data_IF_705533311729
#
_entry.id   IF_705533311729
#
_cell.length_a   1.000
_cell.length_b   1.000
_cell.length_c   1.000
_cell.angle_alpha   90.00
_cell.angle_beta   90.00
_cell.angle_gamma   90.00
#
_symmetry.space_group_name_H-M   'P 1'
#
loop_
_entity.id
_entity.type
_entity.pdbx_description
1 polymer ?
#
# COMPACT_ATOMS: atom_id res chain seq x y z
N UNK A 1 -40.91 -40.27 20.97
CA UNK A 1 -39.20 -40.80 20.38
C UNK A 1 -39.13 -40.23 18.84
N UNK A 2 -38.44 -39.19 18.93
CA UNK A 2 -37.42 -38.32 19.30
C UNK A 2 -36.45 -38.87 17.66
N UNK A 3 -36.73 -37.92 17.12
CA UNK A 3 -34.79 -37.64 16.35
C UNK A 3 -34.97 -36.46 15.53
N UNK A 4 -34.64 -35.11 16.62
CA UNK A 4 -34.11 -34.14 15.98
C UNK A 4 -32.90 -34.29 15.19
N UNK A 5 -32.78 -34.20 14.16
CA UNK A 5 -31.47 -34.36 12.93
C UNK A 5 -30.45 -33.13 13.24
N UNK A 6 -29.70 -33.05 14.38
CA UNK A 6 -28.55 -31.55 14.32
C UNK A 6 -27.74 -31.75 13.30
N UNK A 7 -28.27 -31.27 12.30
CA UNK A 7 -27.30 -31.49 10.77
C UNK A 7 -26.30 -30.37 11.25
N UNK A 8 -25.13 -30.84 11.64
CA UNK A 8 -23.83 -30.30 12.28
C UNK A 8 -23.59 -29.20 11.19
N UNK A 9 -24.14 -27.64 11.13
CA UNK A 9 -23.67 -27.17 9.78
C UNK A 9 -22.18 -26.83 10.09
N UNK A 10 -20.94 -27.88 9.66
CA UNK A 10 -19.84 -27.34 9.49
C UNK A 10 -20.08 -26.38 8.65
N UNK A 11 -19.07 -25.19 8.89
CA UNK A 11 -19.56 -23.54 8.28
C UNK A 11 -18.22 -23.81 7.22
N UNK A 12 -18.88 -24.29 6.17
CA UNK A 12 -17.97 -24.63 4.81
C UNK A 12 -17.34 -23.43 4.68
N UNK A 13 -15.94 -22.52 5.04
CA UNK A 13 -15.73 -21.44 4.42
C UNK A 13 -16.09 -21.45 3.03
N UNK A 14 -15.95 -20.56 2.26
CA UNK A 14 -15.85 -20.86 0.73
C UNK A 14 -14.79 -20.88 0.39
N UNK A 15 -14.11 -22.37 -0.20
CA UNK A 15 -12.85 -22.04 -1.25
C UNK A 15 -13.02 -21.52 -2.10
N UNK A 16 -11.99 -20.75 -1.87
CA UNK A 16 -11.46 -19.66 -3.35
C UNK A 16 -11.17 -20.51 -4.48
N UNK A 17 -11.72 -19.90 -5.32
CA UNK A 17 -11.45 -20.90 -6.91
C UNK A 17 -10.27 -20.63 -7.24
N UNK A 18 -9.60 -21.67 -8.14
CA UNK A 18 -8.34 -21.77 -8.05
C UNK A 18 -7.54 -20.93 -8.91
N UNK A 19 -8.75 -20.01 -9.90
CA UNK A 19 -8.94 -18.87 -10.67
C UNK A 19 -8.55 -17.19 -9.79
N UNK A 20 -8.75 -17.32 -8.40
CA UNK A 20 -8.86 -16.43 -7.74
C UNK A 20 -7.44 -16.34 -6.74
N UNK A 21 -6.58 -17.90 -6.76
CA UNK A 21 -5.47 -17.89 -5.87
C UNK A 21 -4.55 -17.37 -6.63
N UNK A 22 -4.26 -17.67 -8.26
CA UNK A 22 -3.98 -17.35 -9.18
C UNK A 22 -3.73 -15.72 -9.17
N UNK A 23 -4.56 -15.04 -9.76
CA UNK A 23 -5.05 -13.85 -9.21
C UNK A 23 -4.41 -13.52 -7.76
N UNK A 24 -4.67 -13.86 -6.66
CA UNK A 24 -4.04 -13.55 -5.54
C UNK A 24 -2.11 -13.75 -5.68
N UNK A 25 -1.65 -14.76 -6.09
CA UNK A 25 -0.46 -14.60 -6.36
C UNK A 25 0.16 -13.99 -7.44
N UNK A 26 -0.43 -13.63 -8.53
CA UNK A 26 -0.07 -12.18 -9.06
C UNK A 26 0.01 -11.11 -8.78
N UNK A 27 -1.06 -10.81 -8.23
CA UNK A 27 -0.85 -9.25 -7.29
C UNK A 27 -0.03 -9.85 -6.07
N UNK A 28 0.20 -11.13 -5.29
CA UNK A 28 1.70 -10.36 -4.41
C UNK A 28 3.20 -10.26 -4.89
N UNK A 29 3.01 -10.85 -6.12
CA UNK A 29 4.51 -10.78 -6.94
C UNK A 29 4.34 -9.50 -7.60
N UNK A 30 3.50 -9.20 -7.55
CA UNK A 30 3.60 -7.52 -8.08
C UNK A 30 4.22 -6.79 -7.20
N UNK A 31 3.03 -6.98 -6.33
CA UNK A 31 3.51 -5.98 -4.79
C UNK A 31 5.46 -6.15 -4.23
N UNK A 32 5.52 -7.26 -4.48
CA UNK A 32 7.17 -7.87 -3.80
C UNK A 32 7.66 -7.43 -4.87
N UNK A 33 7.49 -7.53 -6.34
CA UNK A 33 8.32 -7.21 -7.03
C UNK A 33 8.23 -5.31 -7.32
N UNK A 34 7.67 -4.67 -6.71
CA UNK A 34 7.64 -2.98 -6.42
C UNK A 34 8.33 -2.80 -5.27
N UNK A 35 8.14 -3.56 -4.19
CA UNK A 35 8.98 -3.67 -3.16
C UNK A 35 10.70 -3.98 -3.16
N UNK A 36 11.23 -4.90 -4.41
CA UNK A 36 12.57 -5.10 -4.93
C UNK A 36 12.90 -3.88 -5.48
N UNK A 37 12.28 -3.17 -6.17
CA UNK A 37 12.81 -2.15 -7.31
C UNK A 37 12.90 -1.37 -6.24
N UNK A 38 12.22 -1.27 -5.06
CA UNK A 38 12.42 0.11 -4.17
C UNK A 38 14.01 -0.15 -3.29
N UNK A 39 13.89 -1.64 -3.09
CA UNK A 39 15.09 -1.90 -2.21
C UNK A 39 16.40 -1.64 -3.32
N UNK A 40 16.44 -2.21 -4.32
CA UNK A 40 17.78 -2.05 -5.17
C UNK A 40 17.83 -1.02 -5.56
N UNK A 41 16.41 -0.06 -5.62
CA UNK A 41 17.29 0.96 -5.80
C UNK A 41 17.63 2.37 -4.84
N UNK A 42 17.20 1.80 -3.25
CA UNK A 42 17.77 2.47 -2.20
C UNK A 42 19.45 1.83 -2.38
N UNK A 43 20.04 0.85 -2.46
CA UNK A 43 20.76 0.33 -2.54
C UNK A 43 22.08 0.78 -3.89
N UNK A 44 21.79 1.69 -4.25
CA UNK A 44 22.33 2.37 -5.61
C UNK A 44 22.81 1.58 -7.10
N UNK A 45 21.62 0.01 -6.71
CA UNK A 45 22.02 -0.66 -7.72
C UNK A 45 21.02 -0.51 -8.79
N UNK A 46 20.18 0.34 -8.71
CA UNK A 46 19.15 1.24 -9.75
C UNK A 46 18.99 2.64 -9.55
N UNK A 47 19.69 3.09 -10.09
CA UNK A 47 19.58 4.98 -10.42
C UNK A 47 18.12 5.31 -10.47
N UNK A 48 17.25 5.20 -9.92
CA UNK A 48 15.89 5.66 -10.22
C UNK A 48 16.09 7.26 -10.32
N UNK A 49 16.79 7.94 -9.99
CA UNK A 49 16.92 9.58 -10.47
C UNK A 49 17.70 9.43 -11.99
N UNK A 50 17.82 8.51 -13.11
CA UNK A 50 18.26 8.68 -14.15
C UNK A 50 16.67 8.19 -14.75
N UNK A 51 15.55 7.20 -14.26
CA UNK A 51 14.71 6.86 -15.03
C UNK A 51 13.72 8.50 -14.61
N UNK A 52 13.29 8.85 -13.51
CA UNK A 52 12.44 9.44 -13.30
C UNK A 52 12.61 10.88 -13.32
N UNK A 53 14.16 11.25 -13.45
CA UNK A 53 14.39 12.73 -13.78
C UNK A 53 14.29 13.50 -12.54
N UNK A 54 14.68 14.50 -12.63
CA UNK A 54 14.13 15.90 -11.85
C UNK A 54 12.82 16.08 -11.52
N UNK A 55 12.53 16.12 -10.50
CA UNK A 55 11.16 17.09 -10.31
C UNK A 55 10.59 18.17 -11.12
N UNK A 56 10.15 18.22 -12.30
CA UNK A 56 9.94 19.79 -13.11
C UNK A 56 9.06 20.23 -12.46
N UNK A 57 8.65 19.92 -11.63
CA UNK A 57 7.16 20.60 -10.77
C UNK A 57 8.33 21.56 -9.41
N UNK A 58 9.27 21.32 -8.80
CA UNK A 58 10.13 21.68 -7.78
C UNK A 58 10.58 22.48 -8.69
N UNK A 59 11.20 22.27 -10.02
CA UNK A 59 12.19 23.14 -10.27
C UNK A 59 11.42 24.59 -11.29
N UNK A 60 10.06 24.40 -11.03
CA UNK A 60 9.28 25.68 -11.85
C UNK A 60 8.73 25.83 -10.71
N UNK A 61 8.43 25.45 -10.22
CA UNK A 61 7.72 26.59 -8.88
C UNK A 61 8.19 26.59 -7.28
N UNK A 62 9.42 26.18 -7.34
CA UNK A 62 10.22 26.32 -6.07
C UNK A 62 9.56 25.54 -5.15
N UNK A 63 8.29 24.72 -5.13
CA UNK A 63 7.71 24.13 -4.04
C UNK A 63 7.81 22.98 -4.30
N UNK A 64 7.28 21.94 -3.25
CA UNK A 64 7.63 20.20 -3.06
C UNK A 64 5.72 19.84 -3.58
N UNK A 65 5.81 19.41 -4.79
CA UNK A 65 4.72 19.01 -5.02
C UNK A 65 4.01 17.61 -3.97
N UNK A 66 2.72 17.40 -3.92
CA UNK A 66 1.92 16.28 -3.36
C UNK A 66 2.67 15.20 -3.55
N UNK A 67 3.34 14.56 -4.58
CA UNK A 67 3.96 13.74 -4.18
C UNK A 67 5.78 13.67 -4.05
N UNK A 68 6.08 14.82 -3.86
CA UNK A 68 7.59 14.89 -3.74
C UNK A 68 8.35 14.25 -2.26
N UNK A 69 9.05 13.68 -2.27
CA UNK A 69 9.64 12.22 -1.41
C UNK A 69 8.86 11.11 -1.27
N UNK A 70 8.11 10.85 -2.14
CA UNK A 70 7.24 9.34 -2.54
C UNK A 70 8.51 8.19 -2.68
N UNK A 71 9.04 8.28 -3.56
CA UNK A 71 10.36 7.39 -4.04
C UNK A 71 11.30 7.13 -2.89
N UNK A 72 11.57 8.55 -2.34
CA UNK A 72 12.88 8.07 -0.90
C UNK A 72 12.05 7.63 -0.04
N UNK A 73 10.73 7.99 0.54
CA UNK A 73 9.72 7.55 1.60
C UNK A 73 9.58 6.06 1.51
N UNK A 74 9.06 5.66 -0.14
CA UNK A 74 9.20 4.04 -0.03
C UNK A 74 10.64 3.30 -0.14
N UNK A 75 11.80 3.85 -0.40
CA UNK A 75 13.20 3.50 -0.62
C UNK A 75 13.32 3.47 1.07
N UNK A 76 13.24 3.96 1.67
CA UNK A 76 13.45 3.75 3.31
C UNK A 76 12.46 3.01 4.05
N UNK A 77 11.42 2.92 3.54
CA UNK A 77 10.74 1.82 4.23
C UNK A 77 11.11 0.71 3.75
N UNK A 78 11.48 0.24 2.32
CA UNK A 78 11.88 -0.70 2.09
C UNK A 78 13.07 -1.42 2.57
N UNK A 79 14.07 -0.46 2.99
CA UNK A 79 15.43 -0.56 3.54
C UNK A 79 15.10 -0.88 5.07
N UNK A 80 14.08 -1.21 6.12
CA UNK A 80 13.80 -1.18 7.38
C UNK A 80 13.96 0.11 8.14
N UNK A 81 13.78 1.39 7.48
CA UNK A 81 13.73 3.13 8.50
C UNK A 81 12.30 2.95 8.25
N UNK A 82 11.29 2.69 8.45
CA UNK A 82 9.62 3.10 8.59
C UNK A 82 9.30 4.08 9.33
N UNK A 83 10.43 4.67 10.29
CA UNK A 83 9.90 5.74 11.37
C UNK A 83 10.81 7.06 10.25
N UNK A 84 11.77 6.80 9.72
CA UNK A 84 12.34 7.92 8.64
C UNK A 84 11.58 7.85 7.49
N UNK A 85 10.98 7.03 7.05
CA UNK A 85 9.66 7.14 6.19
C UNK A 85 8.33 8.08 6.38
N UNK A 86 8.39 7.83 8.09
CA UNK A 86 7.12 8.72 7.94
C UNK A 86 7.55 10.02 8.14
N UNK A 87 8.88 10.18 8.67
CA UNK A 87 9.04 11.51 8.89
C UNK A 87 9.30 12.43 7.10
N UNK A 88 9.85 11.55 6.59
CA UNK A 88 9.81 11.92 5.00
C UNK A 88 8.47 12.29 4.37
N UNK A 89 7.54 11.36 3.98
CA UNK A 89 6.55 11.41 4.09
C UNK A 89 5.25 10.56 4.13
N UNK A 90 4.23 11.13 5.17
CA UNK A 90 3.80 10.21 5.91
C UNK A 90 2.60 9.34 5.04
N UNK A 91 2.58 10.24 4.39
CA UNK A 91 1.03 9.28 3.20
C UNK A 91 2.10 8.48 2.85
N UNK A 92 3.14 8.84 1.79
CA UNK A 92 3.51 7.61 1.62
C UNK A 92 3.93 5.82 2.43
N UNK A 93 4.72 6.66 3.61
CA UNK A 93 4.52 5.59 4.53
C UNK A 93 3.26 4.72 5.41
N UNK A 94 1.70 5.17 5.01
CA UNK A 94 0.81 4.73 5.33
C UNK A 94 0.60 3.80 3.91
N UNK A 95 0.71 4.42 2.58
CA UNK A 95 0.51 3.28 1.44
C UNK A 95 1.77 2.22 1.63
N UNK A 96 2.40 2.80 1.60
CA UNK A 96 3.62 1.06 1.82
C UNK A 96 3.18 0.10 2.87
N UNK A 97 2.64 0.88 4.34
CA UNK A 97 2.18 0.07 5.02
C UNK A 97 0.73 -1.14 4.74
N UNK A 98 0.14 -0.18 4.06
CA UNK A 98 -1.03 -0.18 3.14
C UNK A 98 -0.68 -1.48 2.22
N UNK A 99 0.38 -1.29 1.61
CA UNK A 99 0.69 -2.31 0.32
C UNK A 99 1.35 -3.59 1.45
N UNK A 100 1.99 -3.47 2.55
CA UNK A 100 2.17 -4.91 2.96
C UNK A 100 1.45 -5.60 3.49
N UNK A 101 0.49 -5.36 4.46
CA UNK A 101 -0.72 -5.37 4.69
C UNK A 101 -1.51 -6.33 3.19
N UNK A 102 -1.68 -5.60 2.16
CA UNK A 102 -1.90 -5.86 1.08
C UNK A 102 -1.67 -7.66 0.33
N UNK A 103 -0.01 -7.44 0.72
CA UNK A 103 1.10 -8.31 0.20
C UNK A 103 0.53 -9.66 1.21
N UNK A 104 0.53 -9.73 2.23
CA UNK A 104 0.21 -9.98 3.26
C UNK A 104 -1.36 -11.25 3.14
N UNK A 105 -1.89 -9.75 3.05
CA UNK A 105 -3.07 -10.76 2.72
C UNK A 105 -3.49 -11.33 1.64
N UNK A 106 -2.50 -11.04 0.49
CA UNK A 106 -2.92 -12.19 -0.76
C UNK A 106 -2.00 -13.14 -0.76
N UNK A 107 -1.37 -13.11 0.02
CA UNK A 107 -0.26 -14.30 0.51
C UNK A 107 -1.39 -15.70 0.69
N UNK A 108 -1.76 -14.70 2.21
CA UNK A 108 -3.17 -15.88 3.06
C UNK A 108 -3.79 -16.55 2.21
N UNK A 109 -4.18 -15.83 1.07
CA UNK A 109 -5.42 -16.09 -0.29
C UNK A 109 -4.63 -17.25 -0.94
N UNK A 110 -3.64 -16.61 -1.53
CA UNK A 110 -2.89 -17.68 -2.43
C UNK A 110 -2.13 -18.99 -1.45
N UNK A 111 -1.74 -19.18 -0.46
CA UNK A 111 -1.45 -20.03 0.63
C UNK A 111 -2.85 -21.16 0.54
N UNK A 112 -3.49 -20.56 1.57
CA UNK A 112 -4.58 -20.90 2.47
C UNK A 112 -6.10 -21.08 1.47
N UNK A 113 -6.04 -20.66 0.18
CA UNK A 113 -7.42 -20.52 -0.31
C UNK A 113 -8.54 -19.81 0.60
N UNK A 114 -8.65 -19.05 1.27
CA UNK A 114 -9.39 -18.58 2.24
C UNK A 114 -9.82 -17.15 1.67
N UNK A 115 -10.41 -16.90 1.40
CA UNK A 115 -11.08 -15.62 0.82
C UNK A 115 -11.71 -15.54 1.79
N UNK A 116 -11.32 -14.86 2.68
CA UNK A 116 -11.90 -13.22 3.62
C UNK A 116 -13.20 -12.73 3.11
N UNK A 117 -13.99 -12.59 2.86
CA UNK A 117 -14.86 -11.59 2.58
C UNK A 117 -14.92 -10.40 3.27
N UNK A 118 -13.80 -9.94 4.08
CA UNK A 118 -13.57 -8.78 4.77
C UNK A 118 -12.87 -7.61 3.85
N UNK A 119 -11.85 -7.94 2.84
CA UNK A 119 -11.63 -6.95 1.76
C UNK A 119 -12.84 -6.40 0.88
N UNK A 120 -13.71 -7.27 0.38
CA UNK A 120 -14.47 -7.36 -0.19
C UNK A 120 -16.20 -6.62 0.65
N UNK A 121 -16.32 -6.99 1.65
CA UNK A 121 -16.96 -6.41 2.44
C UNK A 121 -16.81 -5.01 3.44
N UNK A 122 -15.82 -4.90 3.04
CA UNK A 122 -14.99 -3.39 3.74
C UNK A 122 -14.97 -2.39 2.36
N UNK A 123 -15.05 -2.81 0.87
CA UNK A 123 -14.98 -1.82 -0.04
C UNK A 123 -16.72 -1.87 -0.03
N UNK A 124 -17.67 -2.83 0.34
CA UNK A 124 -18.43 -2.20 -0.32
C UNK A 124 -19.00 -1.66 1.20
N UNK A 125 -19.22 -1.89 2.06
CA UNK A 125 -19.97 -1.37 3.48
C UNK A 125 -18.72 0.05 3.40
N UNK A 126 -18.05 0.49 2.95
CA UNK A 126 -17.35 2.20 3.24
C UNK A 126 -17.39 2.48 1.99
N UNK A 127 -17.48 0.98 0.69
CA UNK A 127 -17.72 2.06 -0.72
C UNK A 127 -16.58 2.72 -1.20
N UNK A 128 -15.87 2.26 -2.33
CA UNK A 128 -14.95 2.97 -3.34
C UNK A 128 -14.48 4.32 -3.00
N UNK A 129 -15.62 5.13 -2.97
CA UNK A 129 -15.85 6.60 -3.12
C UNK A 129 -14.72 7.11 -2.46
N UNK A 130 -15.36 6.85 -0.75
CA UNK A 130 -15.07 6.93 0.52
C UNK A 130 -13.35 6.52 0.97
N UNK A 131 -13.38 5.73 0.35
CA UNK A 131 -11.77 4.95 0.56
C UNK A 131 -11.13 5.99 -0.72
N UNK A 132 -11.28 6.22 -1.40
CA UNK A 132 -10.65 7.53 -2.19
C UNK A 132 -10.73 8.30 -2.07
N UNK A 133 -11.68 9.31 -1.12
CA UNK A 133 -11.60 10.65 -0.68
C UNK A 133 -10.66 10.54 0.65
N UNK A 134 -10.62 9.18 1.39
CA UNK A 134 -9.69 9.34 2.47
C UNK A 134 -8.58 8.80 1.65
N UNK A 135 -8.18 8.33 0.84
CA UNK A 135 -6.55 8.40 0.14
C UNK A 135 -6.21 9.41 -0.46
N UNK A 136 -6.86 10.53 -0.36
CA UNK A 136 -6.77 11.66 -1.14
C UNK A 136 -6.85 12.69 -0.15
N UNK A 137 -7.92 12.66 1.06
CA UNK A 137 -7.47 13.41 2.66
C UNK A 137 -5.56 12.91 3.16
N UNK A 138 -5.69 11.74 3.08
CA UNK A 138 -3.89 11.59 3.66
C UNK A 138 -3.04 11.88 2.98
N UNK A 139 -3.20 11.80 1.83
CA UNK A 139 -2.22 12.56 0.76
C UNK A 139 -2.07 14.19 0.77
N UNK A 140 -3.16 14.99 0.94
CA UNK A 140 -3.32 16.17 1.17
C UNK A 140 -2.64 16.81 2.27
N UNK A 141 -3.10 16.01 3.28
CA UNK A 141 -2.94 15.98 4.97
C UNK A 141 -0.99 15.74 5.20
N UNK A 142 -0.52 14.75 4.37
CA UNK A 142 0.82 14.44 4.24
C UNK A 142 1.76 15.79 3.22
N UNK A 143 1.26 15.79 2.44
CA UNK A 143 1.55 17.35 1.93
C UNK A 143 1.63 18.60 2.45
N UNK A 144 0.95 18.65 3.49
CA UNK A 144 0.51 19.91 3.83
C UNK A 144 1.43 20.00 5.09
N UNK A 145 1.71 18.66 5.99
CA UNK A 145 3.35 18.89 6.75
C UNK A 145 4.23 19.06 6.15
N UNK A 146 4.48 18.76 4.76
CA UNK A 146 5.64 18.92 4.17
C UNK A 146 5.85 20.61 3.51
N UNK A 147 4.76 20.81 3.19
CA UNK A 147 4.52 22.48 2.62
C UNK A 147 4.88 22.88 3.62
N UNK A 148 4.45 22.68 5.43
CA UNK A 148 4.05 23.53 6.61
C UNK A 148 5.86 23.72 6.61
N UNK A 149 6.32 22.47 6.93
CA UNK A 149 7.76 22.19 7.28
C UNK A 149 8.90 23.24 6.18
N UNK A 150 8.59 23.10 5.32
CA UNK A 150 8.98 23.79 3.71
C UNK A 150 8.94 24.94 4.28
N UNK A 151 7.81 26.33 4.54
CA UNK A 151 7.82 27.19 4.84
C UNK A 151 8.51 27.73 6.41
N UNK A 152 8.17 26.96 7.10
CA UNK A 152 8.67 27.16 8.39
C UNK A 152 10.12 26.94 8.29
N UNK A 153 11.00 26.33 7.55
CA UNK A 153 12.54 25.91 7.58
C UNK A 153 12.92 26.80 6.88
N UNK A 154 12.13 27.90 5.78
CA UNK A 154 13.06 28.99 5.35
C UNK A 154 14.04 29.30 4.26
N UNK A 155 13.84 28.11 3.59
CA UNK A 155 14.39 27.84 1.99
C UNK A 155 13.72 28.15 1.26
#
# INVERSE_FOLDING_TARGET
MSNEQYSNSAISRPKCSPKGRLIAAGVFLAVCGAWAVLWLSANEHLNLRFWLGICGFKQRYGLPCPGCGWTHAGQLFATGHPVQAFFTQPAAAFFCAAGVAAAIYALLMAVFGIDFGFPRRLLTAVGVKWLVIGAILVLLAGWAVVLVRTISSGQ
#
